data_IF_049464865715
#
_entry.id   IF_049464865715
#
_cell.length_a   1.000
_cell.length_b   1.000
_cell.length_c   1.000
_cell.angle_alpha   90.00
_cell.angle_beta   90.00
_cell.angle_gamma   90.00
#
_symmetry.space_group_name_H-M   'P 1'
#
loop_
_entity.id
_entity.type
_entity.pdbx_description
1 polymer ?
#
# COMPACT_ATOMS: atom_id res chain seq x y z
N UNK A 1 -11.97 11.93 -10.60
CA UNK A 1 -11.53 11.17 -11.61
C UNK A 1 -10.78 9.97 -10.45
N UNK A 2 -10.42 8.59 -11.19
CA UNK A 2 -10.18 7.54 -10.78
C UNK A 2 -9.39 6.42 -11.55
N UNK A 3 -9.74 4.80 -11.23
CA UNK A 3 -8.36 4.31 -11.86
C UNK A 3 -8.76 4.04 -13.50
N UNK A 4 -9.14 4.89 -14.56
CA UNK A 4 -9.25 4.97 -16.14
C UNK A 4 -8.49 5.93 -15.81
N UNK A 5 -8.74 6.93 -15.18
CA UNK A 5 -7.19 7.90 -15.50
C UNK A 5 -6.10 7.56 -14.92
N UNK A 6 -5.89 6.71 -13.98
CA UNK A 6 -4.65 6.44 -13.61
C UNK A 6 -4.04 5.14 -14.76
N UNK A 7 -4.71 4.90 -15.22
CA UNK A 7 -4.44 3.35 -16.59
C UNK A 7 -4.50 4.06 -17.50
N UNK A 8 -4.83 5.57 -18.09
CA UNK A 8 -4.44 6.23 -19.11
C UNK A 8 -3.31 7.11 -19.31
N UNK A 9 -2.74 7.17 -17.52
CA UNK A 9 -1.91 7.91 -17.35
C UNK A 9 -0.95 7.38 -18.02
N UNK A 10 -0.36 5.76 -16.79
CA UNK A 10 0.49 5.10 -17.09
C UNK A 10 -0.47 3.86 -16.98
N UNK A 11 -0.11 2.72 -17.43
CA UNK A 11 -1.11 1.53 -17.19
C UNK A 11 0.10 0.02 -16.64
N UNK A 12 1.30 0.58 -16.81
CA UNK A 12 2.09 -0.18 -15.83
C UNK A 12 2.29 0.26 -14.68
N UNK A 13 2.25 1.18 -14.48
CA UNK A 13 2.90 2.04 -12.84
C UNK A 13 1.43 1.34 -12.31
N UNK A 14 0.12 1.95 -12.95
CA UNK A 14 -0.84 1.36 -12.75
C UNK A 14 -0.82 0.13 -12.00
N UNK A 15 -0.88 -1.29 -12.59
CA UNK A 15 -0.97 -2.43 -12.50
C UNK A 15 0.54 -2.91 -11.19
N UNK A 16 1.55 -2.30 -11.52
CA UNK A 16 2.10 -2.70 -10.68
C UNK A 16 1.97 -1.93 -9.21
N UNK A 17 1.07 -0.87 -9.12
CA UNK A 17 0.76 -0.49 -7.24
C UNK A 17 -0.91 -1.34 -7.47
N UNK A 18 -1.29 -1.84 -8.14
CA UNK A 18 -1.82 -2.52 -7.78
C UNK A 18 -1.82 -3.85 -6.95
N UNK A 19 -0.78 -4.79 -7.85
CA UNK A 19 0.00 -5.79 -7.21
C UNK A 19 0.53 -5.56 -5.64
N UNK A 20 0.72 -4.68 -5.66
CA UNK A 20 1.93 -4.44 -4.74
C UNK A 20 0.98 -3.98 -3.30
N UNK A 21 -0.41 -3.04 -3.79
CA UNK A 21 -1.43 -3.01 -3.00
C UNK A 21 -1.97 -4.46 -2.53
N UNK A 22 -1.97 -5.37 -3.50
CA UNK A 22 -2.87 -6.50 -3.49
C UNK A 22 -1.64 -7.58 -2.45
N UNK A 23 -0.72 -7.47 -2.46
CA UNK A 23 0.40 -8.58 -2.27
C UNK A 23 0.87 -7.81 -0.51
N UNK A 24 0.40 -6.87 -0.09
CA UNK A 24 1.00 -5.85 1.18
C UNK A 24 -0.51 -6.70 2.30
N UNK A 25 -1.66 -6.70 1.42
CA UNK A 25 -2.47 -7.63 1.85
C UNK A 25 -2.43 -9.09 2.47
N UNK A 26 -1.98 -9.31 1.48
CA UNK A 26 -1.42 -10.72 1.95
C UNK A 26 -0.28 -11.04 2.73
N UNK A 27 0.47 -10.25 2.77
CA UNK A 27 2.05 -9.67 4.03
C UNK A 27 1.24 -10.03 5.01
N UNK A 28 0.13 -8.95 5.52
CA UNK A 28 -0.59 -8.44 6.35
C UNK A 28 -1.21 -9.72 6.63
N UNK A 29 -1.92 -10.46 6.26
CA UNK A 29 -2.89 -11.84 6.36
C UNK A 29 -1.51 -12.35 7.05
N UNK A 30 -0.45 -12.35 6.32
CA UNK A 30 0.72 -13.85 6.90
C UNK A 30 1.09 -13.08 8.18
N UNK A 31 1.55 -12.12 8.39
CA UNK A 31 1.64 -11.57 9.97
C UNK A 31 0.75 -11.93 11.14
N UNK A 32 -0.66 -12.24 10.70
CA UNK A 32 -1.69 -12.18 11.43
C UNK A 32 -0.95 -14.05 11.79
N UNK A 33 -1.09 -14.38 10.66
CA UNK A 33 -1.12 -16.42 10.97
C UNK A 33 -0.27 -16.53 11.45
N UNK A 34 1.31 -15.68 11.52
CA UNK A 34 2.39 -16.21 12.23
C UNK A 34 3.14 -15.55 13.13
N UNK A 35 1.57 -14.92 13.85
CA UNK A 35 2.40 -13.67 14.93
C UNK A 35 2.18 -14.65 15.97
N UNK A 36 2.97 -14.86 16.95
CA UNK A 36 2.73 -15.44 18.68
C UNK A 36 1.48 -14.77 19.58
N UNK A 37 0.82 -15.51 20.75
CA UNK A 37 -0.08 -14.85 21.66
C UNK A 37 0.75 -13.55 22.18
N UNK A 38 -0.09 -12.80 21.78
CA UNK A 38 0.02 -10.84 22.49
C UNK A 38 0.87 -11.48 23.93
N UNK A 39 -0.20 -11.84 24.94
CA UNK A 39 0.03 -12.15 26.53
C UNK A 39 0.48 -13.59 26.68
N UNK A 40 1.64 -13.52 27.33
CA UNK A 40 1.83 -14.72 28.46
C UNK A 40 2.80 -15.89 27.03
N UNK A 41 3.68 -15.61 26.61
CA UNK A 41 4.82 -16.41 25.45
C UNK A 41 6.17 -15.85 25.58
N UNK A 42 6.79 -16.78 24.82
CA UNK A 42 8.49 -16.70 24.38
C UNK A 42 8.66 -15.26 23.83
N UNK A 43 9.50 -14.58 24.47
CA UNK A 43 9.88 -13.17 23.79
C UNK A 43 10.49 -13.49 22.39
N UNK A 44 10.96 -14.36 22.68
CA UNK A 44 12.23 -14.52 21.20
C UNK A 44 11.60 -15.05 20.00
N UNK A 45 11.61 -14.75 19.36
CA UNK A 45 11.16 -15.04 17.97
C UNK A 45 9.88 -15.30 17.18
N UNK A 46 8.65 -15.46 17.11
CA UNK A 46 7.48 -15.59 16.41
C UNK A 46 6.89 -14.67 17.98
N UNK A 47 6.97 -13.69 18.56
CA UNK A 47 6.07 -13.46 19.09
C UNK A 47 4.83 -11.94 19.05
N UNK A 48 3.92 -12.21 19.50
CA UNK A 48 2.86 -11.13 19.39
C UNK A 48 3.00 -10.09 18.98
N UNK A 49 3.99 -9.55 20.08
CA UNK A 49 3.88 -7.93 20.24
C UNK A 49 4.79 -7.37 18.94
N UNK A 50 5.75 -8.28 18.01
CA UNK A 50 6.86 -8.49 17.10
C UNK A 50 5.68 -8.15 15.83
N UNK A 51 5.04 -9.10 15.67
CA UNK A 51 3.64 -9.17 14.87
C UNK A 51 3.01 -8.00 14.96
N UNK A 52 2.59 -7.35 16.50
CA UNK A 52 1.97 -6.03 16.38
C UNK A 52 1.92 -5.21 15.71
N UNK A 53 3.73 -4.94 15.96
CA UNK A 53 4.05 -3.68 15.26
C UNK A 53 4.66 -4.03 13.75
N UNK A 54 4.98 -5.53 13.34
CA UNK A 54 4.52 -5.89 11.92
C UNK A 54 3.68 -5.37 11.13
N UNK A 55 1.80 -5.48 11.88
CA UNK A 55 1.02 -4.67 11.11
C UNK A 55 0.87 -3.50 11.22
N UNK A 56 1.38 -2.89 12.23
CA UNK A 56 1.58 -1.44 12.02
C UNK A 56 1.66 -0.66 11.13
N UNK A 57 3.43 -1.49 10.75
CA UNK A 57 4.46 -0.93 9.69
C UNK A 57 3.59 -1.52 8.37
N UNK A 58 2.65 -2.18 8.45
CA UNK A 58 2.23 -2.96 6.72
C UNK A 58 0.50 -2.33 6.67
N UNK A 59 -0.02 -1.89 7.81
CA UNK A 59 -1.08 -0.94 7.45
C UNK A 59 -0.72 0.57 7.09
N UNK A 60 0.00 1.16 8.03
CA UNK A 60 0.88 2.82 7.32
C UNK A 60 1.37 2.47 5.88
N UNK A 61 2.38 1.34 5.51
CA UNK A 61 2.97 1.05 4.27
C UNK A 61 1.32 0.99 2.92
N UNK A 62 0.36 0.45 3.63
CA UNK A 62 -0.89 0.22 2.93
C UNK A 62 -1.20 1.59 2.60
N UNK A 63 -1.50 2.41 3.50
CA UNK A 63 -1.65 3.91 3.41
C UNK A 63 -0.94 4.92 2.61
N UNK A 64 0.20 4.61 2.44
CA UNK A 64 0.92 5.22 1.74
C UNK A 64 0.92 4.82 -0.17
N UNK A 65 0.74 3.37 -0.16
CA UNK A 65 0.33 2.43 -1.49
C UNK A 65 -0.72 3.50 -1.80
N UNK A 66 -2.32 3.60 -1.15
CA UNK A 66 -3.40 3.90 -1.47
C UNK A 66 -3.20 5.06 -1.79
N UNK A 67 -2.49 6.20 -1.00
CA UNK A 67 -2.54 7.57 -1.49
C UNK A 67 -1.90 7.81 -2.73
N UNK A 68 -0.45 7.05 -2.91
CA UNK A 68 -0.20 6.93 -4.17
C UNK A 68 -1.16 6.64 -5.72
N UNK A 69 -1.79 5.57 -5.11
CA UNK A 69 -2.88 5.48 -6.57
C UNK A 69 -3.65 6.55 -6.44
N UNK A 70 -3.96 7.15 -4.96
CA UNK A 70 -4.94 8.69 -5.36
C UNK A 70 -4.34 9.43 -6.16
N UNK A 71 -3.08 9.67 -6.34
CA UNK A 71 -1.82 10.88 -6.90
C UNK A 71 -2.08 10.33 -8.37
N UNK A 72 -1.76 9.49 -8.48
CA UNK A 72 -1.43 8.71 -10.08
C UNK A 72 -3.11 8.51 -10.60
N UNK A 73 -4.18 9.05 -10.35
CA UNK A 73 -5.66 9.11 -10.74
C UNK A 73 -5.92 10.93 -10.77
N UNK A 74 -5.21 11.08 -9.85
CA UNK A 74 -5.31 13.27 -10.49
C UNK A 74 -4.17 13.31 -11.74
N UNK A 75 -5.36 14.51 -12.58
CA UNK A 75 -5.03 14.98 -13.47
C UNK A 75 -3.92 15.82 -13.56
N UNK A 76 -3.71 16.50 -12.81
CA UNK A 76 -2.82 17.70 -12.19
C UNK A 76 -1.83 17.44 -11.33
N UNK A 77 -0.63 17.58 -11.36
CA UNK A 77 -0.24 18.84 -12.55
C UNK A 77 0.17 18.08 -14.31
N UNK A 78 -1.04 18.43 -14.68
CA UNK A 78 -0.81 18.36 -16.76
C UNK A 78 0.21 19.45 -16.40
N UNK A 79 1.15 19.04 -17.53
CA UNK A 79 1.58 20.65 -18.22
C UNK A 79 0.96 21.47 -18.48
N UNK A 80 0.60 22.99 -18.07
CA UNK A 80 0.44 23.55 -18.60
C UNK A 80 0.02 23.87 -20.33
N UNK A 81 -1.35 24.05 -20.99
CA UNK A 81 -1.30 23.62 -22.28
C UNK A 81 -0.79 25.09 -23.02
N UNK A 82 0.50 24.42 -23.86
CA UNK A 82 0.97 25.44 -24.67
C UNK A 82 0.76 25.33 -25.85
N UNK A 83 0.40 26.62 -27.02
CA UNK A 83 0.60 27.62 -26.38
C UNK A 83 -0.50 28.37 -25.70
N UNK A 84 -0.56 29.36 -24.24
CA UNK A 84 -1.83 29.37 -23.39
C UNK A 84 -2.50 30.54 -24.66
N UNK A 85 -3.76 29.88 -24.32
CA UNK A 85 -5.19 31.48 -24.78
C UNK A 85 -5.34 32.06 -23.99
#
# INVERSE_FOLDING_TARGET
MGIRTAIEHNPLVTAGLLFAIGWTVVIGVRIVDQMGPIVGGNWVGQNGLGGLMGLLVIVAFLGLLIASFGALGEPDPAPEEWPPE
#
